data_IF_092323261932
#
_entry.id   IF_092323261932
#
_cell.length_a   1.000
_cell.length_b   1.000
_cell.length_c   1.000
_cell.angle_alpha   90.00
_cell.angle_beta   90.00
_cell.angle_gamma   90.00
#
_symmetry.space_group_name_H-M   'P 1'
#
loop_
_entity.id
_entity.type
_entity.pdbx_description
1 polymer ?
#
# COMPACT_ATOMS: atom_id res chain seq x y z
N UNK A 1 2.14 -3.30 -19.30
CA UNK A 1 3.16 -4.51 -19.21
C UNK A 1 4.13 -3.96 -18.66
N UNK A 2 4.83 -5.22 -17.99
CA UNK A 2 6.14 -4.79 -17.46
C UNK A 2 7.24 -4.42 -18.11
N UNK A 3 7.67 -3.62 -19.36
CA UNK A 3 8.35 -3.44 -20.23
C UNK A 3 7.94 -1.89 -20.24
N UNK A 4 6.36 -1.59 -20.18
CA UNK A 4 6.08 0.13 -19.80
C UNK A 4 6.39 0.44 -19.04
N UNK A 5 6.12 -0.05 -17.24
CA UNK A 5 6.97 -0.02 -16.50
C UNK A 5 8.33 0.40 -15.64
N UNK A 6 9.12 -0.48 -16.75
CA UNK A 6 10.38 -0.29 -16.61
C UNK A 6 10.79 0.80 -17.23
N UNK A 7 9.98 0.92 -18.60
CA UNK A 7 10.74 1.95 -19.07
C UNK A 7 9.86 3.66 -18.41
N UNK A 8 9.06 3.21 -18.29
CA UNK A 8 8.56 4.93 -17.54
C UNK A 8 9.00 5.13 -16.71
N UNK A 9 9.15 4.13 -15.70
CA UNK A 9 9.17 4.55 -14.17
C UNK A 9 10.73 3.77 -13.51
N UNK A 10 11.60 3.12 -14.48
CA UNK A 10 12.42 2.71 -13.99
C UNK A 10 12.47 1.27 -12.85
N UNK A 11 10.87 0.64 -13.03
CA UNK A 11 10.94 -0.32 -11.84
C UNK A 11 9.88 -1.27 -12.27
N UNK A 12 10.06 -2.71 -11.02
CA UNK A 12 9.39 -3.75 -11.73
C UNK A 12 8.37 -4.12 -10.49
N UNK A 13 7.20 -4.90 -11.27
CA UNK A 13 6.24 -4.95 -9.98
C UNK A 13 6.00 -6.16 -10.47
N UNK A 14 6.00 -7.39 -8.98
CA UNK A 14 5.39 -8.54 -9.16
C UNK A 14 3.96 -8.68 -9.42
N UNK A 15 3.69 -9.44 -10.02
CA UNK A 15 2.03 -9.40 -10.35
C UNK A 15 1.51 -10.37 -9.28
N UNK A 16 1.99 -10.16 -8.49
CA UNK A 16 0.95 -10.38 -6.76
C UNK A 16 -0.18 -9.70 -6.64
N UNK A 17 -1.09 -10.06 -5.73
CA UNK A 17 -2.34 -9.26 -4.55
C UNK A 17 -1.98 -7.94 -4.27
N UNK A 18 -0.45 -7.49 -4.23
CA UNK A 18 -0.56 -6.56 -3.55
C UNK A 18 0.09 -5.41 -5.26
N UNK A 19 0.08 -6.12 -6.18
CA UNK A 19 0.69 -5.41 -7.27
C UNK A 19 0.26 -4.08 -7.27
N UNK A 20 -0.68 -3.48 -6.72
CA UNK A 20 -1.36 -2.26 -6.68
C UNK A 20 -0.97 -1.29 -5.84
N UNK A 21 -0.55 -1.81 -4.32
CA UNK A 21 0.30 -1.68 -2.79
C UNK A 21 1.56 -0.73 -3.96
N UNK A 22 2.08 -1.68 -4.76
CA UNK A 22 3.63 -1.77 -4.97
C UNK A 22 3.17 -0.43 -6.10
N UNK A 23 2.20 -0.63 -6.80
CA UNK A 23 1.73 0.40 -8.01
C UNK A 23 1.80 1.63 -7.55
N UNK A 24 1.43 2.10 -6.54
CA UNK A 24 0.76 3.33 -5.66
C UNK A 24 2.74 3.63 -5.06
N UNK A 25 3.07 2.87 -4.70
CA UNK A 25 4.92 2.57 -4.13
C UNK A 25 5.74 3.46 -4.94
N UNK A 26 5.67 2.51 -6.16
CA UNK A 26 6.54 3.20 -7.39
C UNK A 26 5.58 4.36 -7.96
N UNK A 27 4.53 4.98 -8.15
CA UNK A 27 4.13 6.19 -8.43
C UNK A 27 4.52 7.07 -7.86
N UNK A 28 4.65 7.06 -6.33
CA UNK A 28 5.39 7.96 -5.63
C UNK A 28 6.78 7.72 -5.22
N UNK A 29 7.31 6.64 -5.60
CA UNK A 29 8.55 6.70 -5.62
C UNK A 29 9.66 7.56 -6.98
N UNK A 30 8.09 7.58 -7.83
CA UNK A 30 8.65 8.21 -9.73
C UNK A 30 8.65 9.90 -8.71
N UNK A 31 7.46 10.09 -8.49
CA UNK A 31 7.26 11.78 -8.11
C UNK A 31 8.13 12.24 -7.19
N UNK A 32 8.68 11.72 -5.92
CA UNK A 32 9.71 11.89 -4.85
C UNK A 32 10.64 11.81 -5.89
N UNK A 33 10.96 11.16 -6.44
CA UNK A 33 12.62 10.97 -7.32
C UNK A 33 12.42 12.58 -8.36
N UNK A 34 11.25 12.55 -8.56
CA UNK A 34 11.29 14.08 -9.39
C UNK A 34 11.64 15.16 -8.86
N UNK A 35 10.74 15.29 -7.49
CA UNK A 35 10.95 16.48 -6.68
C UNK A 35 12.16 16.77 -6.11
N UNK A 36 13.01 15.64 -5.95
CA UNK A 36 14.29 15.52 -5.24
C UNK A 36 15.21 16.08 -6.21
N UNK A 37 14.93 16.57 -7.54
CA UNK A 37 15.37 17.08 -8.32
C UNK A 37 15.34 18.76 -8.57
N UNK A 38 14.82 19.00 -8.13
CA UNK A 38 14.69 20.62 -7.48
C UNK A 38 14.61 21.06 -6.15
N UNK A 39 14.97 20.27 -5.17
CA UNK A 39 15.74 20.53 -4.00
C UNK A 39 14.14 20.76 -4.14
N UNK A 40 13.15 19.93 -3.87
CA UNK A 40 11.66 19.81 -3.10
C UNK A 40 11.31 18.65 -2.39
N UNK A 41 11.24 17.74 -1.66
CA UNK A 41 10.22 16.96 -0.84
C UNK A 41 9.05 16.59 -0.88
N UNK A 42 8.51 15.06 -1.42
CA UNK A 42 6.87 15.04 -1.50
C UNK A 42 6.70 13.68 -0.39
N UNK A 43 5.88 14.35 0.50
CA UNK A 43 4.77 13.95 1.53
C UNK A 43 3.73 13.69 0.83
N UNK A 44 3.46 12.13 1.28
CA UNK A 44 2.24 11.54 0.89
C UNK A 44 1.10 11.94 1.99
N UNK A 45 0.08 12.53 1.59
CA UNK A 45 -1.36 13.14 2.62
C UNK A 45 -2.39 11.82 2.67
N UNK A 46 -2.73 11.16 1.19
CA UNK A 46 -3.28 9.91 1.16
C UNK A 46 -3.35 9.21 -0.14
N UNK A 47 -3.09 7.68 0.30
CA UNK A 47 -3.00 7.33 -0.87
C UNK A 47 -4.01 6.10 -1.12
N UNK A 48 -4.88 6.38 -2.58
CA UNK A 48 -6.11 5.47 -2.39
C UNK A 48 -5.90 4.41 -3.64
N UNK A 49 -6.39 3.41 -3.54
CA UNK A 49 -6.47 2.34 -4.85
C UNK A 49 -7.83 2.19 -4.58
N UNK A 50 -8.56 2.71 -5.53
CA UNK A 50 -10.71 2.45 -6.14
C UNK A 50 -9.83 2.05 -7.75
N UNK A 51 -10.34 0.53 -7.48
CA UNK A 51 -10.83 -0.51 -8.54
C UNK A 51 -9.58 -0.38 -9.91
N UNK A 52 -9.87 0.68 -10.62
CA UNK A 52 -8.28 0.35 -11.42
C UNK A 52 -8.09 2.19 -11.41
N UNK A 53 -7.93 2.53 -10.49
CA UNK A 53 -7.26 4.09 -10.30
C UNK A 53 -6.48 3.77 -8.93
N UNK A 54 -5.31 4.82 -8.89
CA UNK A 54 -4.14 4.97 -8.14
C UNK A 54 -4.21 6.44 -7.89
N UNK A 55 -4.59 6.71 -6.88
CA UNK A 55 -4.45 8.47 -6.74
C UNK A 55 -3.71 8.55 -5.52
N UNK A 56 -2.72 9.56 -5.63
CA UNK A 56 -2.30 9.73 -4.42
C UNK A 56 -2.34 11.34 -4.43
N UNK A 57 -2.85 12.13 -3.16
CA UNK A 57 -2.27 13.36 -2.74
C UNK A 57 -1.17 13.52 -1.61
N UNK A 58 -0.21 14.90 -2.53
CA UNK A 58 0.92 14.76 -1.75
C UNK A 58 1.27 16.60 -1.34
N UNK A 59 1.76 16.30 -0.31
CA UNK A 59 2.48 17.78 0.31
C UNK A 59 3.97 17.78 -0.34
N UNK A 60 4.37 18.90 -1.29
CA UNK A 60 5.35 19.31 -1.95
C UNK A 60 6.00 20.23 -1.34
N UNK A 61 7.33 20.45 -0.33
CA UNK A 61 7.52 21.50 0.00
C UNK A 61 9.18 22.01 -0.40
N UNK A 62 10.06 22.92 -0.81
CA UNK A 62 11.05 23.38 -0.68
C UNK A 62 12.21 22.73 0.69
N UNK A 63 12.98 21.86 0.34
CA UNK A 63 13.90 21.19 1.66
C UNK A 63 15.34 20.18 0.70
N UNK A 64 15.87 20.96 0.60
CA UNK A 64 17.21 19.80 0.37
C UNK A 64 17.50 19.20 1.45
N UNK A 65 17.27 19.12 2.30
CA UNK A 65 18.09 18.25 3.46
C UNK A 65 16.87 16.88 3.19
N UNK A 66 16.06 17.02 3.09
CA UNK A 66 14.98 15.92 2.96
C UNK A 66 14.92 15.41 1.88
N UNK A 67 15.20 16.13 0.58
CA UNK A 67 15.93 15.57 -0.56
C UNK A 67 16.79 14.83 -0.64
N UNK A 68 18.08 14.87 0.12
CA UNK A 68 19.08 14.26 0.26
C UNK A 68 18.83 13.25 0.63
N UNK A 69 17.59 12.91 1.80
CA UNK A 69 17.54 11.92 2.44
C UNK A 69 16.68 10.86 1.53
N UNK A 70 16.22 10.72 0.72
CA UNK A 70 15.04 10.50 -0.14
C UNK A 70 15.48 9.32 -0.34
N UNK A 71 16.84 8.77 -0.93
CA UNK A 71 17.26 7.38 -0.43
C UNK A 71 17.07 6.59 0.52
N UNK A 72 16.48 6.90 1.87
CA UNK A 72 16.27 6.14 2.88
C UNK A 72 14.82 5.65 2.76
N UNK A 73 13.81 6.16 1.99
CA UNK A 73 12.54 6.28 1.84
C UNK A 73 12.45 5.09 0.34
N UNK A 74 13.52 4.56 0.00
CA UNK A 74 13.55 3.87 -1.55
C UNK A 74 14.02 2.39 -1.10
N UNK A 75 13.32 1.71 -2.09
CA UNK A 75 13.97 -0.03 -1.69
C UNK A 75 13.34 -0.93 -2.31
N UNK A 76 12.96 -2.00 -1.92
CA UNK A 76 12.60 -3.36 -2.69
C UNK A 76 11.54 -3.65 -1.82
N UNK A 77 10.19 -4.24 -2.57
CA UNK A 77 9.33 -5.05 -1.78
C UNK A 77 9.68 -6.37 -1.61
N UNK A 78 10.07 -7.73 -1.36
CA UNK A 78 9.83 -9.09 -1.53
C UNK A 78 9.07 -9.59 -1.22
N UNK A 79 8.37 -10.49 -2.11
CA UNK A 79 7.15 -11.46 -1.67
C UNK A 79 8.11 -12.27 -1.34
N UNK A 80 7.45 -13.02 0.25
CA UNK A 80 8.21 -13.86 0.60
C UNK A 80 7.73 -15.28 0.55
N UNK A 81 9.47 -15.76 -0.13
CA UNK A 81 8.76 -17.68 -0.42
C UNK A 81 7.67 -18.57 -0.04
N UNK A 82 6.75 -19.39 -0.17
CA UNK A 82 6.31 -20.51 -0.04
C UNK A 82 7.53 -21.71 0.75
N UNK A 83 7.14 -22.29 1.52
CA UNK A 83 8.67 -23.02 2.19
C UNK A 83 9.28 -23.88 1.19
N UNK A 84 8.81 -24.05 0.04
CA UNK A 84 9.45 -24.85 -0.94
C UNK A 84 10.68 -23.68 -1.78
N UNK A 85 9.91 -22.59 -1.73
CA UNK A 85 10.84 -21.37 -2.85
C UNK A 85 12.11 -20.98 -1.69
N UNK A 86 11.79 -21.45 -0.46
CA UNK A 86 13.04 -20.65 0.68
C UNK A 86 14.31 -20.78 0.41
N UNK A 87 14.42 -22.01 -0.03
CA UNK A 87 15.64 -22.92 -0.23
C UNK A 87 16.30 -22.60 -1.60
N UNK A 88 15.68 -22.15 -2.68
CA UNK A 88 16.41 -21.25 -3.65
C UNK A 88 17.01 -20.23 -3.33
N UNK A 89 15.83 -19.20 -2.73
CA UNK A 89 16.38 -18.36 -2.86
C UNK A 89 17.26 -17.92 -1.79
N UNK A 90 17.94 -18.47 -0.24
CA UNK A 90 18.57 -18.50 0.35
C UNK A 90 19.87 -18.92 -0.84
N UNK A 91 19.82 -19.89 -1.58
CA UNK A 91 21.38 -19.87 -2.90
C UNK A 91 21.46 -18.80 -3.22
N UNK A 92 19.97 -18.18 -3.94
CA UNK A 92 20.10 -17.15 -4.64
C UNK A 92 20.53 -15.65 -3.99
N UNK A 93 20.94 -15.55 -2.25
CA UNK A 93 21.26 -14.38 -1.92
C UNK A 93 19.95 -13.68 -1.69
N UNK A 94 18.75 -14.02 -1.97
CA UNK A 94 17.76 -12.55 -1.89
C UNK A 94 17.10 -12.84 0.04
N UNK A 95 17.53 -13.91 0.23
CA UNK A 95 16.76 -13.71 1.59
C UNK A 95 18.17 -13.56 2.76
N UNK A 96 17.91 -12.38 3.98
CA UNK A 96 18.49 -12.42 4.97
C UNK A 96 18.72 -14.07 5.74
N UNK A 97 20.32 -13.84 5.59
CA UNK A 97 20.58 -15.35 6.50
C UNK A 97 19.96 -15.34 7.44
N UNK A 98 19.25 -14.95 8.20
CA UNK A 98 18.87 -14.51 9.48
C UNK A 98 17.96 -16.35 9.74
N UNK A 99 18.25 -16.86 10.23
CA UNK A 99 17.58 -17.97 11.10
C UNK A 99 16.67 -18.72 10.19
N UNK A 100 16.54 -20.20 10.87
CA UNK A 100 15.39 -20.82 10.38
C UNK A 100 14.00 -20.68 10.77
N UNK A 101 13.28 -19.28 11.19
CA UNK A 101 12.11 -19.06 11.46
C UNK A 101 12.05 -18.63 10.34
N UNK A 102 10.40 -18.59 10.56
CA UNK A 102 9.53 -18.32 9.42
C UNK A 102 9.43 -16.81 8.61
N UNK A 103 10.12 -16.71 7.56
CA UNK A 103 10.15 -15.56 6.70
C UNK A 103 8.66 -15.04 6.51
N UNK A 104 9.04 -13.58 6.33
CA UNK A 104 7.84 -13.18 6.25
C UNK A 104 7.26 -13.30 5.33
N UNK A 105 5.60 -12.71 4.95
CA UNK A 105 4.99 -12.83 3.90
C UNK A 105 5.20 -11.83 2.77
N UNK A 106 5.80 -10.76 3.16
CA UNK A 106 6.60 -10.14 2.20
C UNK A 106 7.59 -9.30 3.30
N UNK A 107 8.67 -8.62 2.41
CA UNK A 107 9.21 -7.50 3.61
C UNK A 107 9.88 -6.53 2.18
N UNK A 108 9.81 -5.31 3.49
CA UNK A 108 10.79 -3.94 2.54
C UNK A 108 12.27 -3.94 2.70
N UNK A 109 13.02 -3.53 1.98
CA UNK A 109 14.65 -3.98 2.07
C UNK A 109 15.25 -2.60 1.46
N UNK A 110 15.82 -2.24 2.05
CA UNK A 110 16.40 -0.51 1.59
C UNK A 110 17.00 -0.65 0.08
N UNK A 111 17.30 0.49 -0.59
CA UNK A 111 17.49 0.64 -1.96
C UNK A 111 19.23 0.13 -1.79
N UNK A 112 20.00 0.30 -1.22
CA UNK A 112 21.17 -0.35 -1.11
C UNK A 112 21.14 -1.89 -0.78
N UNK A 113 20.05 -2.51 -0.29
CA UNK A 113 20.52 -3.93 -0.16
C UNK A 113 20.52 -4.61 -1.92
N UNK A 114 21.35 -5.59 -1.83
CA UNK A 114 21.71 -5.99 -3.23
C UNK A 114 20.54 -7.37 -3.63
N UNK A 115 19.87 -6.78 -4.66
CA UNK A 115 18.51 -7.82 -5.29
C UNK A 115 19.08 -8.11 -6.49
N UNK A 116 18.71 -9.61 -6.68
CA UNK A 116 18.40 -9.68 -8.15
C UNK A 116 16.93 -9.23 -8.72
N UNK A 117 17.23 -8.32 -9.56
CA UNK A 117 16.09 -7.54 -10.26
C UNK A 117 15.43 -8.17 -11.40
N UNK A 118 16.02 -9.83 -11.71
CA UNK A 118 15.25 -10.65 -12.48
C UNK A 118 14.52 -11.93 -11.79
N UNK A 119 14.69 -11.29 -10.82
CA UNK A 119 13.87 -12.39 -9.08
C UNK A 119 12.33 -12.14 -9.60
N UNK A 120 11.28 -13.03 -9.64
CA UNK A 120 10.06 -12.65 -10.04
C UNK A 120 9.55 -12.17 -8.85
N UNK A 121 9.97 -12.17 -7.86
CA UNK A 121 8.89 -12.05 -6.26
C UNK A 121 9.98 -10.69 -5.77
N UNK A 122 10.78 -10.13 -6.84
CA UNK A 122 11.42 -8.41 -6.11
C UNK A 122 10.13 -7.53 -7.09
N UNK A 123 10.13 -6.34 -6.39
CA UNK A 123 9.36 -5.50 -6.62
C UNK A 123 10.33 -3.99 -6.43
N UNK A 124 10.41 -3.18 -7.46
CA UNK A 124 11.13 -1.61 -7.35
C UNK A 124 11.37 -1.69 -8.21
N UNK A 125 12.75 -0.18 -8.27
CA UNK A 125 12.88 0.54 -6.84
C UNK A 125 11.05 0.87 -6.72
N UNK A 126 10.85 1.66 -5.50
CA UNK A 126 9.82 1.55 -5.05
C UNK A 126 9.89 2.59 -3.42
N UNK A 127 8.80 3.20 -3.27
CA UNK A 127 8.90 4.16 -2.02
C UNK A 127 8.49 2.99 -0.88
N UNK A 128 9.19 2.70 0.44
CA UNK A 128 9.28 2.07 1.42
C UNK A 128 8.71 2.75 2.61
N UNK A 129 8.38 3.90 2.85
CA UNK A 129 7.77 5.06 3.77
C UNK A 129 6.56 4.49 3.76
N UNK A 130 5.67 5.71 4.59
CA UNK A 130 4.03 5.61 5.07
C UNK A 130 3.65 5.96 3.54
N UNK A 131 2.20 5.21 3.14
CA UNK A 131 1.61 5.78 2.04
C UNK A 131 0.26 7.69 1.96
N UNK A 132 0.40 7.87 3.55
CA UNK A 132 -0.59 8.38 3.80
C UNK A 132 0.30 9.24 5.51
N UNK A 133 -0.25 10.28 5.71
CA UNK A 133 -0.41 11.22 7.03
C UNK A 133 -1.27 10.58 7.76
N UNK A 134 -0.89 10.41 9.22
CA UNK A 134 -2.02 9.89 9.93
C UNK A 134 -3.10 10.79 10.51
N UNK A 135 -2.81 12.16 10.34
CA UNK A 135 -3.22 13.09 11.04
C UNK A 135 -4.42 13.63 10.08
N UNK A 136 -3.78 13.93 8.83
CA UNK A 136 -4.29 14.32 7.51
C UNK A 136 -5.85 12.81 7.44
N UNK A 137 -5.45 12.31 7.38
CA UNK A 137 -6.46 11.01 6.68
C UNK A 137 -7.50 11.25 8.28
N UNK A 138 -6.92 11.04 9.18
CA UNK A 138 -8.07 11.04 10.70
C UNK A 138 -8.84 12.71 10.37
N UNK A 139 -8.22 13.50 9.73
CA UNK A 139 -9.17 14.70 9.75
C UNK A 139 -10.41 14.54 9.04
N UNK A 140 -10.59 14.02 8.13
CA UNK A 140 -12.22 13.75 6.76
C UNK A 140 -13.08 13.54 7.77
N UNK A 141 -14.11 14.51 7.79
CA UNK A 141 -15.66 13.76 7.95
C UNK A 141 -16.47 13.73 6.91
N UNK A 142 -16.86 12.62 7.03
CA UNK A 142 -18.53 12.48 6.00
C UNK A 142 -19.28 12.98 5.55
N UNK A 143 -19.89 14.36 6.55
CA UNK A 143 -20.30 15.54 6.48
C UNK A 143 -19.38 15.76 4.70
N UNK A 144 -18.12 16.27 4.71
CA UNK A 144 -17.67 17.11 4.09
C UNK A 144 -17.12 16.56 2.58
N UNK A 145 -16.13 15.12 2.96
CA UNK A 145 -16.49 14.13 1.61
C UNK A 145 -17.90 14.01 0.96
N UNK A 146 -18.77 13.79 1.48
CA UNK A 146 -20.13 13.61 0.95
C UNK A 146 -20.25 14.96 -0.01
N UNK A 147 -20.45 15.82 0.31
CA UNK A 147 -20.78 16.86 -0.41
C UNK A 147 -20.24 17.52 -1.28
N UNK A 148 -18.53 17.44 -1.11
CA UNK A 148 -17.73 16.87 -2.26
C UNK A 148 -17.81 15.83 -3.66
N UNK A 149 -18.27 14.82 -3.18
CA UNK A 149 -18.53 13.54 -4.13
C UNK A 149 -19.95 13.40 -4.84
N UNK A 150 -20.63 14.13 -3.85
CA UNK A 150 -22.49 14.41 -4.23
C UNK A 150 -22.70 15.55 -4.65
N UNK A 151 -22.02 16.32 -4.58
CA UNK A 151 -22.45 17.72 -5.39
C UNK A 151 -22.96 17.93 -6.92
N UNK A 152 -24.06 18.41 -6.67
CA UNK A 152 -24.68 18.08 -7.86
C UNK A 152 -24.44 17.31 -8.98
N UNK A 153 -25.66 16.62 -8.79
CA UNK A 153 -26.25 15.80 -9.90
C UNK A 153 -26.51 16.67 -10.94
N UNK A 154 -25.48 16.63 -12.05
CA UNK A 154 -25.37 17.07 -13.16
C UNK A 154 -26.56 16.66 -13.68
N UNK A 155 -27.69 16.97 -14.14
CA UNK A 155 -28.97 17.23 -15.04
C UNK A 155 -28.60 16.32 -16.42
N UNK A 156 -27.34 16.83 -16.89
CA UNK A 156 -26.30 16.35 -18.40
C UNK A 156 -25.94 14.82 -18.06
N UNK A 157 -25.40 14.39 -16.52
CA UNK A 157 -24.81 13.27 -16.70
C UNK A 157 -25.77 12.15 -17.29
N UNK A 158 -24.91 11.54 -18.51
CA UNK A 158 -25.29 10.13 -19.25
C UNK A 158 -25.30 8.92 -18.40
N UNK A 159 -25.61 9.01 -16.94
CA UNK A 159 -25.14 7.79 -16.22
C UNK A 159 -26.57 7.09 -15.99
N UNK A 160 -27.81 8.35 -15.93
CA UNK A 160 -29.27 7.96 -15.69
C UNK A 160 -29.52 7.27 -14.41
N UNK A 161 -28.61 7.66 -13.49
CA UNK A 161 -28.56 7.00 -11.99
C UNK A 161 -30.01 7.35 -11.40
N UNK A 162 -30.81 5.96 -10.90
CA UNK A 162 -31.89 6.80 -9.71
C UNK A 162 -31.24 6.97 -8.42
N UNK A 163 -32.65 7.30 -7.86
CA UNK A 163 -32.12 7.71 -6.19
C UNK A 163 -31.97 6.47 -5.22
N UNK A 164 -32.15 5.28 -5.91
CA UNK A 164 -31.39 3.80 -5.48
C UNK A 164 -29.77 3.98 -5.59
N UNK A 165 -29.32 4.33 -6.53
CA UNK A 165 -27.58 4.04 -7.17
C UNK A 165 -27.43 4.86 -6.83
N UNK A 166 -27.58 6.49 -6.45
CA UNK A 166 -27.02 7.68 -5.57
C UNK A 166 -26.62 6.85 -4.05
N UNK A 167 -27.92 6.14 -3.68
CA UNK A 167 -27.68 6.19 -2.03
C UNK A 167 -27.01 4.85 -2.13
N UNK A 168 -26.94 4.08 -2.89
CA UNK A 168 -25.65 2.90 -2.93
C UNK A 168 -24.30 3.70 -2.88
N UNK A 169 -23.88 4.40 -3.50
CA UNK A 169 -23.16 5.34 -3.72
C UNK A 169 -22.53 6.09 -2.83
N UNK A 170 -23.25 6.91 -2.26
CA UNK A 170 -23.25 7.46 -1.24
C UNK A 170 -22.34 6.27 0.16
N UNK A 171 -23.37 5.06 0.27
CA UNK A 171 -23.05 3.92 1.09
C UNK A 171 -21.90 3.36 0.95
N UNK A 172 -20.90 3.57 -0.20
CA UNK A 172 -19.37 3.02 -0.75
C UNK A 172 -19.12 4.01 -0.20
N UNK A 173 -18.76 5.19 -0.09
CA UNK A 173 -18.04 6.70 0.05
C UNK A 173 -18.06 6.44 1.68
N UNK A 174 -19.62 6.73 2.60
CA UNK A 174 -19.21 6.13 3.84
C UNK A 174 -18.36 5.36 4.60
N UNK A 175 -18.28 4.00 3.99
CA UNK A 175 -17.68 2.82 4.06
C UNK A 175 -16.02 3.16 3.42
N UNK A 176 -15.60 3.90 2.33
CA UNK A 176 -14.19 4.05 2.29
C UNK A 176 -13.68 5.03 3.51
N UNK A 177 -14.30 6.17 3.85
CA UNK A 177 -13.83 7.35 4.70
C UNK A 177 -13.82 6.24 5.73
N UNK A 178 -14.79 5.40 6.36
CA UNK A 178 -14.52 4.81 7.49
C UNK A 178 -13.02 3.89 7.71
N UNK A 179 -13.20 3.17 6.59
CA UNK A 179 -11.84 2.83 6.19
C UNK A 179 -10.56 3.61 6.07
N UNK A 180 -10.46 4.70 5.71
CA UNK A 180 -9.45 5.25 5.42
C UNK A 180 -9.22 5.94 6.89
N UNK A 181 -10.20 6.09 7.46
CA UNK A 181 -9.75 6.40 8.88
C UNK A 181 -9.30 5.24 9.71
N UNK A 182 -10.22 4.39 9.98
CA UNK A 182 -9.04 3.26 10.53
C UNK A 182 -7.80 2.98 10.34
N UNK A 183 -7.60 3.00 9.06
CA UNK A 183 -5.89 2.96 8.23
C UNK A 183 -5.39 4.14 8.92
N UNK A 184 -5.85 5.25 9.44
CA UNK A 184 -5.07 6.80 9.84
C UNK A 184 -3.92 6.27 11.01
N UNK A 185 -4.52 4.98 11.59
CA UNK A 185 -3.93 5.43 12.97
C UNK A 185 -2.70 4.27 12.55
N UNK A 186 -2.42 3.52 12.01
CA UNK A 186 -1.66 2.56 11.09
C UNK A 186 -1.31 2.79 9.89
N UNK A 187 -1.26 3.80 9.37
CA UNK A 187 -0.75 4.40 7.96
C UNK A 187 0.98 4.21 7.67
N UNK A 188 1.35 4.18 8.97
CA UNK A 188 2.58 4.14 9.02
C UNK A 188 3.34 2.83 9.44
N UNK A 189 2.25 1.75 9.64
CA UNK A 189 2.98 0.06 9.58
C UNK A 189 3.13 -0.23 8.46
N UNK A 190 4.11 -1.14 8.65
CA UNK A 190 4.68 -1.49 7.30
C UNK A 190 4.59 -2.16 6.47
N UNK A 191 3.18 -3.00 6.96
CA UNK A 191 2.61 -4.21 6.39
C UNK A 191 1.13 -4.12 5.75
N UNK A 192 0.80 -4.05 4.46
CA UNK A 192 -0.55 -4.98 3.96
C UNK A 192 -0.69 -6.10 4.09
N UNK A 193 -1.72 -6.93 4.66
CA UNK A 193 -1.76 -8.05 4.84
C UNK A 193 -3.34 -8.44 4.17
N UNK A 194 -3.33 -9.14 2.81
CA UNK A 194 -4.91 -9.66 2.97
C UNK A 194 -4.70 -11.35 3.48
N UNK A 195 -6.11 -11.18 3.61
CA UNK A 195 -6.41 -12.62 4.68
C UNK A 195 -6.23 -13.62 4.15
N UNK A 196 -6.87 -13.90 2.43
CA UNK A 196 -6.54 -14.87 1.78
C UNK A 196 -5.33 -15.67 1.59
N UNK A 197 -4.21 -14.23 1.67
CA UNK A 197 -3.09 -14.40 1.02
C UNK A 197 -2.25 -15.16 2.17
N UNK A 198 -2.39 -14.17 3.55
CA UNK A 198 -2.08 -15.01 4.55
C UNK A 198 -2.23 -16.47 4.96
N UNK A 199 -3.57 -16.83 4.64
CA UNK A 199 -4.09 -18.52 4.75
C UNK A 199 -3.43 -19.09 3.75
N UNK A 200 -3.20 -18.58 2.70
CA UNK A 200 -2.30 -19.43 1.25
C UNK A 200 -1.08 -20.03 1.96
N UNK A 201 -0.15 -18.52 2.60
CA UNK A 201 0.67 -18.62 2.65
C UNK A 201 1.38 -19.48 4.07
N UNK A 202 0.36 -19.46 4.81
CA UNK A 202 -0.09 -20.28 5.75
C UNK A 202 -0.16 -22.08 5.58
N UNK A 203 -1.07 -22.00 4.75
CA UNK A 203 -1.30 -23.60 4.40
C UNK A 203 -2.48 -23.79 5.64
N UNK A 204 -3.16 -22.56 5.76
CA UNK A 204 -4.47 -23.06 6.63
C UNK A 204 -5.65 -22.75 5.99
N UNK A 205 -6.67 -23.32 6.21
CA UNK A 205 -8.15 -23.36 5.85
C UNK A 205 -8.41 -22.23 5.72
N UNK A 206 -10.05 -21.57 5.76
CA UNK A 206 -10.45 -20.50 5.39
C UNK A 206 -10.09 -19.32 6.68
N UNK A 207 -9.57 -18.50 6.17
CA UNK A 207 -8.90 -17.01 7.12
C UNK A 207 -9.85 -16.58 8.03
N UNK A 208 -9.48 -16.14 9.01
CA UNK A 208 -10.31 -15.26 9.77
C UNK A 208 -11.11 -13.79 9.23
N UNK A 209 -12.02 -13.40 9.81
CA UNK A 209 -12.00 -11.99 8.82
C UNK A 209 -10.80 -11.15 9.35
N UNK A 210 -10.96 -10.03 8.57
CA UNK A 210 -10.25 -8.87 8.70
C UNK A 210 -10.01 -7.95 9.95
N UNK A 211 -11.47 -8.16 10.74
CA UNK A 211 -11.83 -7.74 12.17
C UNK A 211 -11.18 -8.46 12.91
N UNK A 212 -11.01 -9.74 12.85
CA UNK A 212 -10.96 -10.90 13.86
C UNK A 212 -9.72 -10.87 14.38
N UNK A 213 -8.72 -10.65 12.65
CA UNK A 213 -6.94 -10.50 12.86
C UNK A 213 -6.65 -9.12 13.18
N UNK A 214 -7.19 -8.38 13.00
CA UNK A 214 -7.34 -6.99 13.82
C UNK A 214 -7.17 -7.23 15.47
N UNK A 215 -8.38 -7.53 15.83
CA UNK A 215 -8.50 -7.78 17.28
C UNK A 215 -7.45 -8.77 18.00
N UNK A 216 -7.01 -9.90 16.95
CA UNK A 216 -6.23 -10.95 17.78
C UNK A 216 -4.42 -10.26 18.29
N UNK A 217 -4.21 -9.68 17.63
CA UNK A 217 -2.94 -8.84 16.80
C UNK A 217 -2.96 -7.52 18.17
N UNK A 218 -4.00 -7.11 18.05
CA UNK A 218 -4.26 -5.71 19.04
C UNK A 218 -4.34 -6.52 20.49
N UNK A 219 -4.73 -7.71 21.00
CA UNK A 219 -4.59 -8.60 22.37
C UNK A 219 -2.71 -8.74 22.12
N UNK A 220 -2.12 -9.27 21.28
CA UNK A 220 -0.52 -9.23 21.01
C UNK A 220 -0.18 -7.62 21.70
N UNK A 221 -0.71 -6.97 21.66
CA UNK A 221 0.15 -5.58 22.01
C UNK A 221 0.42 -5.17 20.41
N UNK A 222 -0.06 -5.81 19.49
CA UNK A 222 0.81 -4.57 18.43
C UNK A 222 -0.22 -4.07 17.57
N UNK A 223 -0.60 -2.83 16.87
CA UNK A 223 -0.83 -2.31 16.25
C UNK A 223 -1.89 -2.86 14.72
N UNK A 224 -3.16 -2.71 14.84
CA UNK A 224 -3.76 -2.72 13.10
C UNK A 224 -5.07 -2.59 13.05
N UNK A 225 -5.32 -2.07 12.10
CA UNK A 225 -6.58 -1.50 11.52
C UNK A 225 -6.76 -1.49 10.42
N UNK A 226 -8.38 -2.10 9.66
CA UNK A 226 -8.88 -2.21 8.22
C UNK A 226 -8.24 -1.75 7.16
N UNK A 227 -7.87 -1.93 6.07
CA UNK A 227 -7.32 -1.34 4.66
C UNK A 227 -8.41 -0.65 4.05
N UNK A 228 -8.55 0.18 3.78
CA UNK A 228 -9.24 0.91 2.62
C UNK A 228 -9.67 -0.06 0.93
N UNK A 229 -8.54 -0.79 0.85
CA UNK A 229 -8.52 -1.84 -0.18
C UNK A 229 -9.79 -2.77 -0.55
N UNK A 230 -10.27 -2.66 -1.69
CA UNK A 230 -11.09 -3.81 -1.90
C UNK A 230 -11.50 -4.57 -1.64
N UNK A 231 -9.90 -5.22 -1.51
CA UNK A 231 -9.88 -6.47 -1.02
C UNK A 231 -9.86 -6.46 0.66
N UNK A 232 -10.69 -8.08 0.92
CA UNK A 232 -9.94 -7.79 2.36
C UNK A 232 -8.58 -8.19 3.41
N UNK A 233 -8.78 -6.86 3.67
CA UNK A 233 -7.42 -6.78 3.98
C UNK A 233 -7.12 -5.78 5.22
N UNK A 234 -5.88 -6.03 5.96
CA UNK A 234 -5.64 -5.15 7.17
C UNK A 234 -4.25 -4.47 7.23
N UNK A 235 -4.07 -3.17 7.61
CA UNK A 235 -2.69 -2.97 7.97
C UNK A 235 -2.26 -3.22 9.23
N UNK A 236 -0.40 -3.26 9.66
CA UNK A 236 -0.23 -4.23 10.77
C UNK A 236 1.23 -3.67 11.36
N UNK A 237 1.54 -3.39 12.41
CA UNK A 237 3.57 -2.70 12.27
C UNK A 237 3.41 -4.54 13.27
N UNK A 238 2.59 -5.27 13.40
CA UNK A 238 3.48 -7.07 13.60
C UNK A 238 4.44 -7.45 12.88
N UNK A 239 5.65 -7.87 13.25
CA UNK A 239 6.60 -8.97 12.44
C UNK A 239 5.56 -10.25 11.70
#
# INVERSE_FOLDING_TARGET
>A
SKTALMRRYGARINPDNLAHDSGLRVLMACIARTAAKHDRFAEPILSVWDSHHLRLSLKVRKSIEMANQLEKMLGWRIAGPNEKEVSASMQEGLTPKSSTESLPMHCFLPLSYPVNREDKRVSGPLWIGPLGDSAAMASFTEEEVISMCTTEYDPKNPMNWSDRDFELERRKIIRSIKNIKNEAEIIEGEFLILTDDLASWRNVGSPPSPIKMIELINKKGFKAGLSHYPKPSFRTNAP
#
